data_IF_204175682712
#
_entry.id   IF_204175682712
#
_cell.length_a   1.000
_cell.length_b   1.000
_cell.length_c   1.000
_cell.angle_alpha   90.00
_cell.angle_beta   90.00
_cell.angle_gamma   90.00
#
_symmetry.space_group_name_H-M   'P 1'
#
loop_
_entity.id
_entity.type
_entity.pdbx_description
1 polymer ?
#
# COMPACT_ATOMS: atom_id res chain seq x y z
N UNK A 1 -49.93 -19.64 -22.32
CA UNK A 1 -48.34 -20.54 -22.19
C UNK A 1 -47.05 -19.14 -22.34
N UNK A 2 -47.27 -18.26 -22.87
CA UNK A 2 -46.03 -17.26 -23.00
C UNK A 2 -46.30 -16.72 -21.91
N UNK A 3 -47.11 -16.16 -20.83
CA UNK A 3 -47.29 -15.00 -19.89
C UNK A 3 -46.32 -16.00 -18.58
N UNK A 4 -46.56 -17.39 -18.32
CA UNK A 4 -46.16 -18.30 -17.74
C UNK A 4 -44.86 -18.53 -17.73
N UNK A 5 -43.83 -18.58 -19.15
CA UNK A 5 -43.09 -18.16 -19.39
C UNK A 5 -42.15 -16.82 -18.54
N UNK A 6 -42.91 -15.77 -19.29
CA UNK A 6 -41.74 -14.68 -18.75
C UNK A 6 -42.47 -14.52 -17.53
N UNK A 7 -43.36 -14.83 -16.74
CA UNK A 7 -43.09 -15.05 -15.28
C UNK A 7 -42.40 -15.49 -14.14
N UNK A 8 -41.90 -16.68 -15.02
CA UNK A 8 -40.90 -17.59 -14.65
C UNK A 8 -39.53 -16.92 -14.84
N UNK A 9 -39.60 -16.59 -16.08
CA UNK A 9 -37.94 -15.56 -16.28
C UNK A 9 -37.65 -14.74 -15.04
N UNK A 10 -38.88 -13.86 -15.13
CA UNK A 10 -38.76 -12.31 -13.90
C UNK A 10 -38.37 -12.51 -12.76
N UNK A 11 -38.92 -13.99 -12.40
CA UNK A 11 -38.47 -14.43 -11.34
C UNK A 11 -36.93 -15.16 -10.68
N UNK A 12 -36.88 -15.28 -12.14
CA UNK A 12 -35.68 -16.40 -12.24
C UNK A 12 -33.90 -15.32 -12.32
N UNK A 13 -33.98 -13.93 -12.99
CA UNK A 13 -33.24 -13.14 -13.04
C UNK A 13 -32.95 -12.60 -11.98
N UNK A 14 -34.17 -11.92 -10.85
CA UNK A 14 -33.41 -11.87 -9.63
C UNK A 14 -32.83 -12.79 -8.97
N UNK A 15 -33.01 -14.02 -8.26
CA UNK A 15 -32.23 -15.21 -7.74
C UNK A 15 -30.98 -15.40 -8.43
N UNK A 16 -30.73 -15.41 -9.54
CA UNK A 16 -29.68 -15.22 -10.24
C UNK A 16 -28.46 -14.12 -9.58
N UNK A 17 -28.69 -13.71 -9.76
CA UNK A 17 -28.41 -11.94 -8.93
C UNK A 17 -28.10 -12.08 -7.99
N UNK A 18 -28.93 -12.22 -7.06
CA UNK A 18 -28.80 -12.64 -5.70
C UNK A 18 -27.47 -13.86 -5.56
N UNK A 19 -27.53 -14.95 -6.03
CA UNK A 19 -26.60 -16.06 -6.18
C UNK A 19 -24.92 -15.78 -6.86
N UNK A 20 -25.16 -14.78 -7.65
CA UNK A 20 -23.90 -13.93 -8.13
C UNK A 20 -23.03 -12.91 -7.20
N UNK A 21 -24.04 -12.15 -6.50
CA UNK A 21 -23.75 -11.14 -5.69
C UNK A 21 -23.11 -12.47 -4.40
N UNK A 22 -24.03 -13.23 -4.30
CA UNK A 22 -22.93 -14.08 -2.88
C UNK A 22 -21.72 -14.63 -3.79
N UNK A 23 -21.58 -15.01 -4.50
CA UNK A 23 -20.83 -16.18 -4.72
C UNK A 23 -19.36 -14.86 -5.03
N UNK A 24 -19.70 -13.42 -5.19
CA UNK A 24 -18.91 -12.77 -5.45
C UNK A 24 -18.04 -12.73 -4.16
N UNK A 25 -19.23 -12.21 -3.26
CA UNK A 25 -18.90 -11.71 -1.85
C UNK A 25 -17.97 -13.09 -1.21
N UNK A 26 -18.26 -14.04 -1.11
CA UNK A 26 -17.67 -15.10 -0.28
C UNK A 26 -16.17 -15.31 -1.37
N UNK A 27 -16.57 -14.95 -3.19
CA UNK A 27 -14.66 -14.88 -3.46
C UNK A 27 -13.79 -13.76 -2.95
N UNK A 28 -14.22 -12.88 -2.55
CA UNK A 28 -13.26 -11.20 -2.01
C UNK A 28 -13.56 -11.99 -0.49
N UNK A 29 -13.81 -12.96 0.13
CA UNK A 29 -13.24 -13.76 1.60
C UNK A 29 -11.91 -14.22 1.68
N UNK A 30 -11.33 -14.74 0.44
CA UNK A 30 -10.59 -15.22 0.12
C UNK A 30 -9.19 -15.53 0.60
N UNK A 31 -8.82 -15.88 1.54
CA UNK A 31 -7.23 -15.54 2.31
C UNK A 31 -6.24 -15.59 1.50
N UNK A 32 -5.56 -14.55 1.62
CA UNK A 32 -4.38 -14.54 0.63
C UNK A 32 -4.11 -13.96 -0.67
N UNK A 33 -3.16 -13.33 -0.92
CA UNK A 33 -2.40 -11.90 -1.96
C UNK A 33 -2.38 -13.09 -2.87
N UNK A 34 -3.41 -12.87 -3.85
CA UNK A 34 -3.37 -13.99 -5.34
C UNK A 34 -2.15 -13.19 -6.08
N UNK A 35 -1.77 -12.01 -6.15
CA UNK A 35 -0.57 -10.77 -6.83
C UNK A 35 0.63 -11.50 -6.06
N UNK A 36 1.01 -11.92 -4.80
CA UNK A 36 2.13 -12.61 -4.23
C UNK A 36 2.25 -13.86 -4.45
N UNK A 37 1.07 -14.71 -4.41
CA UNK A 37 1.14 -16.13 -4.71
C UNK A 37 1.57 -16.52 -6.08
N UNK A 38 0.94 -15.30 -6.87
CA UNK A 38 1.71 -15.93 -8.68
C UNK A 38 2.83 -15.57 -8.80
N UNK A 39 3.51 -14.79 -7.93
CA UNK A 39 5.25 -14.65 -7.85
C UNK A 39 5.92 -16.39 -7.39
N UNK A 40 6.26 -16.61 -7.82
CA UNK A 40 6.98 -17.90 -7.68
C UNK A 40 8.18 -17.98 -6.03
N UNK A 41 9.14 -16.58 -6.47
CA UNK A 41 10.13 -16.16 -5.29
C UNK A 41 9.25 -14.76 -4.37
N UNK A 42 9.44 -14.97 -3.42
CA UNK A 42 9.61 -13.38 -2.96
C UNK A 42 9.96 -11.98 -3.42
N UNK A 43 9.70 -11.30 -4.22
CA UNK A 43 10.24 -10.44 -4.86
C UNK A 43 10.99 -9.35 -4.22
N UNK A 44 10.88 -9.27 -2.91
CA UNK A 44 10.69 -7.90 -1.83
C UNK A 44 12.15 -8.53 -1.39
N UNK A 45 12.00 -9.81 -0.92
CA UNK A 45 13.43 -10.60 -0.86
C UNK A 45 15.02 -10.05 -0.81
N UNK A 46 14.85 -10.41 -2.00
CA UNK A 46 16.76 -10.01 -2.62
C UNK A 46 16.99 -8.85 -2.81
N UNK A 47 16.25 -7.48 -2.82
CA UNK A 47 16.31 -6.45 -3.12
C UNK A 47 18.09 -5.78 -3.00
N UNK A 48 18.89 -5.96 -3.99
CA UNK A 48 20.38 -5.25 -3.96
C UNK A 48 20.59 -3.83 -4.32
N UNK A 49 19.65 -4.04 -5.66
CA UNK A 49 20.53 -2.72 -6.87
C UNK A 49 18.86 -1.92 -6.75
N UNK A 50 19.13 -0.64 -7.46
CA UNK A 50 17.56 -0.04 -7.94
C UNK A 50 16.76 -0.42 -8.87
N UNK A 51 17.05 -1.48 -10.02
CA UNK A 51 17.05 -2.40 -10.54
C UNK A 51 16.26 -3.59 -10.30
N UNK A 52 16.45 -4.11 -9.33
CA UNK A 52 16.11 -5.27 -8.52
C UNK A 52 14.55 -5.09 -7.90
N UNK A 53 14.46 -3.24 -7.23
CA UNK A 53 13.79 -3.03 -7.14
C UNK A 53 12.46 -2.77 -7.89
N UNK A 54 12.55 -2.00 -8.76
CA UNK A 54 12.19 -1.55 -10.18
C UNK A 54 11.48 -2.91 -10.69
N UNK A 55 12.19 -3.76 -11.05
CA UNK A 55 11.45 -5.27 -11.65
C UNK A 55 10.89 -6.22 -10.39
N UNK A 56 10.91 -5.76 -9.18
CA UNK A 56 10.10 -6.45 -8.31
C UNK A 56 8.64 -5.49 -8.03
N UNK A 57 8.42 -4.46 -8.34
CA UNK A 57 7.11 -3.81 -8.38
C UNK A 57 6.57 -4.04 -9.99
N UNK A 58 7.51 -4.33 -10.97
CA UNK A 58 7.01 -4.48 -12.42
C UNK A 58 6.46 -5.75 -12.50
N UNK A 59 6.80 -6.78 -11.61
CA UNK A 59 6.58 -8.01 -11.74
C UNK A 59 5.30 -8.31 -10.91
N UNK A 60 5.01 -7.45 -9.85
CA UNK A 60 3.74 -7.28 -8.90
C UNK A 60 3.04 -6.33 -9.63
N UNK A 61 2.97 -5.36 -10.82
CA UNK A 61 1.98 -5.21 -11.19
C UNK A 61 1.81 -5.64 -12.86
N UNK A 62 2.27 -6.56 -13.22
CA UNK A 62 2.20 -7.14 -14.44
C UNK A 62 1.10 -8.56 -13.58
N UNK A 63 1.74 -9.51 -12.49
CA UNK A 63 0.42 -9.71 -12.08
C UNK A 63 -0.67 -9.57 -11.81
N UNK A 64 -0.80 -8.33 -11.59
CA UNK A 64 -2.33 -7.93 -11.05
C UNK A 64 -2.94 -7.28 -12.09
N UNK A 65 -2.42 -6.79 -13.26
CA UNK A 65 -2.95 -7.03 -14.67
C UNK A 65 -3.72 -8.55 -14.93
N UNK A 66 -2.81 -9.55 -15.28
CA UNK A 66 -2.82 -10.83 -15.24
C UNK A 66 -4.05 -11.25 -14.81
N UNK A 67 -4.08 -11.04 -13.31
CA UNK A 67 -5.51 -11.39 -12.48
C UNK A 67 -6.36 -10.10 -12.58
N UNK A 68 -6.13 -9.56 -13.54
CA UNK A 68 -7.43 -8.11 -13.56
C UNK A 68 -7.55 -7.52 -12.22
N UNK A 69 -6.64 -7.44 -10.70
CA UNK A 69 -6.28 -6.96 -9.65
C UNK A 69 -5.88 -5.07 -10.01
N UNK A 70 -5.83 -4.77 -10.98
CA UNK A 70 -5.39 -3.64 -11.36
C UNK A 70 -6.45 -2.55 -11.70
N UNK A 71 -7.78 -3.35 -11.72
CA UNK A 71 -8.81 -2.11 -11.81
C UNK A 71 -9.92 -2.45 -10.50
N UNK A 72 -10.61 -1.03 -10.42
CA UNK A 72 -11.60 -1.31 -9.21
C UNK A 72 -12.63 -2.63 -9.26
N UNK A 73 -12.84 -2.91 -8.24
CA UNK A 73 -13.75 -4.37 -8.20
C UNK A 73 -15.49 -3.96 -8.76
N UNK A 74 -15.81 -2.48 -8.80
CA UNK A 74 -17.24 -1.97 -9.32
C UNK A 74 -16.83 -1.11 -10.18
N UNK A 75 -18.33 -0.59 -11.12
CA UNK A 75 -18.08 0.77 -11.84
C UNK A 75 -18.20 1.57 -10.65
N UNK A 76 -19.25 1.60 -9.43
CA UNK A 76 -19.04 2.92 -8.51
C UNK A 76 -19.25 2.11 -7.50
N UNK A 77 -18.45 2.90 -6.26
CA UNK A 77 -18.11 2.81 -5.02
C UNK A 77 -18.62 4.26 -4.14
N UNK A 78 -19.31 4.03 -3.19
CA UNK A 78 -19.21 4.62 -2.09
C UNK A 78 -18.26 4.88 -1.24
N UNK A 79 -17.57 6.06 -0.97
CA UNK A 79 -16.27 5.75 0.06
C UNK A 79 -16.15 6.77 0.70
N UNK A 80 -15.74 7.26 1.50
CA UNK A 80 -15.43 8.63 2.37
C UNK A 80 -14.48 9.60 1.42
N UNK A 81 -14.80 10.60 1.45
CA UNK A 81 -13.83 11.98 0.62
C UNK A 81 -12.77 11.75 0.99
N UNK A 82 -12.07 11.55 2.36
CA UNK A 82 -10.59 10.80 2.68
C UNK A 82 -9.46 9.64 1.76
N UNK A 83 -10.68 8.79 0.90
CA UNK A 83 -10.00 7.68 0.20
C UNK A 83 -10.16 8.53 -1.36
N UNK A 84 -8.87 8.10 -1.74
CA UNK A 84 -8.38 8.52 -2.82
C UNK A 84 -9.19 7.87 -4.31
N UNK A 85 -8.84 8.01 -5.62
CA UNK A 85 -9.08 6.85 -6.10
C UNK A 85 -8.00 6.25 -7.07
N UNK A 86 -7.28 6.29 -6.09
CA UNK A 86 -5.91 6.23 -6.70
C UNK A 86 -5.31 4.46 -5.93
N UNK A 87 -6.29 4.89 -4.64
CA UNK A 87 -4.91 3.64 -3.78
C UNK A 87 -5.49 2.17 -4.50
N UNK A 88 -6.32 1.79 -5.37
CA UNK A 88 -5.82 0.36 -6.18
C UNK A 88 -4.93 0.09 -7.23
N UNK A 89 -4.12 1.33 -7.66
CA UNK A 89 -2.94 1.78 -8.30
C UNK A 89 -1.38 0.77 -7.66
N UNK A 90 -1.57 0.77 -6.48
CA UNK A 90 -0.86 0.31 -5.46
C UNK A 90 -1.02 -1.04 -5.34
N UNK A 91 -0.14 -2.07 -6.45
CA UNK A 91 -0.31 -3.51 -6.90
C UNK A 91 0.19 -4.52 -5.40
N UNK A 92 1.23 -3.94 -4.64
CA UNK A 92 1.32 -4.71 -3.37
C UNK A 92 0.17 -4.13 -2.33
N UNK A 93 -0.40 -5.45 -1.91
CA UNK A 93 -1.95 -5.58 -0.77
C UNK A 93 -1.45 -5.25 0.34
N UNK A 94 -0.28 -5.41 1.03
CA UNK A 94 0.46 -4.85 2.23
C UNK A 94 0.48 -3.56 2.64
N UNK A 95 1.42 -2.97 1.55
CA UNK A 95 1.29 -1.68 1.36
C UNK A 95 0.12 -0.70 1.28
N UNK A 96 -1.29 -1.11 0.12
CA UNK A 96 -2.21 -1.11 0.24
C UNK A 96 -3.23 -0.71 1.70
N UNK A 97 -3.42 -1.84 2.09
CA UNK A 97 -3.83 -1.98 3.25
C UNK A 97 -3.34 -1.20 4.44
N UNK A 98 -1.94 -0.73 4.35
CA UNK A 98 -1.29 -0.24 5.36
C UNK A 98 -2.10 1.64 5.23
N UNK A 99 -1.79 1.84 4.12
CA UNK A 99 -2.39 3.12 3.57
C UNK A 99 -3.68 3.65 3.65
N UNK A 100 -4.43 2.25 3.78
CA UNK A 100 -5.43 2.52 3.46
C UNK A 100 -6.15 2.44 5.12
N UNK A 101 -5.44 2.19 6.32
CA UNK A 101 -5.36 2.23 7.61
C UNK A 101 -4.85 3.28 7.92
N UNK A 102 -3.89 3.85 7.79
CA UNK A 102 -3.26 5.14 7.71
C UNK A 102 -4.56 6.78 7.69
N UNK A 103 -5.10 5.91 6.15
CA UNK A 103 -6.21 7.39 5.93
C UNK A 103 -7.10 6.80 6.51
N UNK A 104 -8.00 5.79 6.71
CA UNK A 104 -9.16 5.76 7.80
C UNK A 104 -8.60 6.24 9.47
N UNK A 105 -7.10 6.35 9.67
CA UNK A 105 -6.83 7.08 11.02
C UNK A 105 -6.70 8.74 10.99
N UNK A 106 -6.32 9.25 9.52
CA UNK A 106 -5.84 10.53 9.74
C UNK A 106 -6.69 11.59 8.59
N UNK A 107 -7.63 10.65 7.52
CA UNK A 107 -8.47 11.11 6.74
C UNK A 107 -7.53 11.69 5.62
N UNK A 108 -6.58 12.23 5.87
CA UNK A 108 -6.04 13.08 4.43
C UNK A 108 -4.33 12.58 3.85
N UNK A 109 -5.09 11.98 2.60
CA UNK A 109 -4.64 11.33 2.00
C UNK A 109 -3.46 12.01 0.69
N UNK A 110 -3.65 13.55 0.69
CA UNK A 110 -2.34 13.93 -0.19
C UNK A 110 -0.98 13.86 0.89
N UNK A 111 -1.28 13.80 2.09
CA UNK A 111 -0.09 13.91 3.24
C UNK A 111 0.57 12.37 3.08
N UNK A 112 -0.35 11.15 3.75
CA UNK A 112 -0.11 9.87 3.28
C UNK A 112 0.54 9.43 2.05
N UNK A 113 -0.33 10.31 0.64
CA UNK A 113 0.60 10.00 0.18
C UNK A 113 2.26 9.94 -0.45
N UNK A 114 2.48 11.50 -0.02
CA UNK A 114 3.59 12.08 0.13
C UNK A 114 4.39 11.76 1.09
N UNK A 115 3.98 11.10 2.50
CA UNK A 115 4.74 9.91 2.88
C UNK A 115 5.07 9.06 2.39
N UNK A 116 4.39 7.89 1.77
CA UNK A 116 4.61 6.96 1.31
C UNK A 116 5.74 6.88 0.09
N UNK A 117 5.20 7.90 -0.92
CA UNK A 117 6.80 8.62 -1.72
C UNK A 117 8.01 8.65 -0.92
N UNK A 118 7.87 9.54 -0.16
CA UNK A 118 9.24 9.68 0.69
C UNK A 118 9.71 8.13 1.15
N UNK A 119 9.37 7.20 1.67
CA UNK A 119 9.96 5.82 1.88
C UNK A 119 9.98 5.21 0.70
N UNK A 120 9.54 5.40 -0.16
CA UNK A 120 10.46 4.98 -2.04
C UNK A 120 11.36 5.70 -2.47
N UNK A 121 11.25 6.67 -2.17
CA UNK A 121 12.69 7.43 -2.19
C UNK A 121 13.50 7.60 -1.38
N UNK A 122 13.66 7.29 -0.11
CA UNK A 122 14.75 6.73 0.53
C UNK A 122 15.41 5.65 0.40
N UNK A 123 13.94 4.70 -0.03
CA UNK A 123 15.01 3.04 -0.27
C UNK A 123 15.68 3.02 -1.28
N UNK A 124 15.21 3.89 -2.81
CA UNK A 124 16.24 4.62 -3.62
C UNK A 124 17.02 5.11 -3.46
N UNK A 125 17.33 5.61 -2.58
CA UNK A 125 18.66 6.45 -2.35
C UNK A 125 19.47 5.49 -1.48
N UNK A 126 19.39 4.80 -0.45
CA UNK A 126 19.79 3.71 0.01
C UNK A 126 20.55 2.82 -0.95
N UNK A 127 19.52 1.67 -1.64
CA UNK A 127 19.98 1.09 -2.96
C UNK A 127 21.04 1.69 -3.64
N UNK A 128 20.81 2.82 -4.25
CA UNK A 128 22.26 3.86 -4.89
C UNK A 128 23.21 3.90 -3.98
N UNK A 129 23.59 4.05 -2.86
CA UNK A 129 24.29 3.69 -2.12
C UNK A 129 26.12 2.91 -2.65
N UNK A 130 26.82 3.26 -2.43
CA UNK A 130 28.63 2.52 -2.44
C UNK A 130 27.95 1.11 -1.73
N UNK A 131 28.87 0.02 -1.98
CA UNK A 131 28.13 -1.19 -1.30
C UNK A 131 29.11 -1.14 0.09
N UNK A 132 30.52 -0.48 0.03
CA UNK A 132 30.75 -0.28 1.19
C UNK A 132 30.02 0.71 2.56
N UNK A 133 29.25 1.17 2.40
CA UNK A 133 28.44 2.40 2.68
C UNK A 133 26.94 1.32 3.31
N UNK A 134 26.70 0.96 2.11
CA UNK A 134 25.15 0.18 2.10
C UNK A 134 25.28 -1.34 3.28
N UNK A 135 26.52 -1.68 3.04
CA UNK A 135 26.85 -2.93 3.79
C UNK A 135 26.49 -2.81 5.31
N UNK A 136 26.87 -1.85 5.77
CA UNK A 136 26.36 -1.81 7.30
C UNK A 136 25.31 -1.13 7.77
N UNK A 137 24.50 -1.30 6.83
CA UNK A 137 22.99 -0.68 6.52
C UNK A 137 21.64 -2.13 6.77
N UNK A 138 22.02 -3.10 6.92
CA UNK A 138 21.02 -4.32 7.24
C UNK A 138 19.70 -3.69 8.30
N UNK A 139 20.22 -3.34 9.43
CA UNK A 139 19.07 -3.32 10.40
C UNK A 139 18.11 -2.04 10.03
N UNK A 140 18.92 -0.46 9.54
CA UNK A 140 18.47 0.61 8.56
C UNK A 140 17.50 0.55 7.64
N UNK A 141 17.99 -0.80 6.72
CA UNK A 141 16.88 -1.76 5.44
C UNK A 141 15.95 -2.25 5.85
N UNK A 142 15.68 -3.26 6.85
CA UNK A 142 14.58 -3.92 7.31
C UNK A 142 14.04 -3.38 8.39
N UNK A 143 14.57 -2.01 8.84
CA UNK A 143 13.71 -1.19 9.64
C UNK A 143 12.92 -0.31 8.25
N UNK A 144 13.27 0.33 7.72
CA UNK A 144 12.66 0.92 6.11
C UNK A 144 11.37 -0.22 5.65
N UNK A 145 11.70 -1.76 5.34
CA UNK A 145 10.92 -1.97 5.19
C UNK A 145 9.70 -1.91 5.94
N UNK A 146 9.47 -2.22 7.24
CA UNK A 146 8.86 -2.48 8.07
C UNK A 146 7.98 -1.08 8.00
N UNK A 147 8.39 -0.09 7.84
CA UNK A 147 7.34 1.28 7.61
C UNK A 147 6.28 1.25 6.58
N UNK A 148 6.47 0.39 5.54
CA UNK A 148 5.29 0.35 4.40
C UNK A 148 4.59 -0.61 5.35
N UNK A 149 4.59 -1.78 6.20
CA UNK A 149 3.51 -2.35 6.96
C UNK A 149 2.83 -1.67 8.26
N UNK A 150 4.08 -0.61 8.72
CA UNK A 150 3.15 0.24 10.04
C UNK A 150 2.22 1.25 9.63
N UNK A 151 0.98 1.01 10.80
CA UNK A 151 0.21 2.11 10.33
C UNK A 151 -0.37 2.40 11.93
N UNK A 152 0.31 1.74 12.99
CA UNK A 152 -0.07 2.61 14.23
C UNK A 152 0.74 3.42 14.80
N UNK A 153 0.18 4.97 14.89
CA UNK A 153 1.05 6.13 15.26
C UNK A 153 2.86 5.40 15.79
N UNK A 154 2.11 5.28 17.30
CA UNK A 154 3.30 4.79 17.81
C UNK A 154 4.19 4.12 18.01
N UNK A 155 3.52 2.67 16.80
CA UNK A 155 4.88 1.98 16.51
C UNK A 155 5.50 2.52 14.96
N UNK A 156 5.07 3.75 14.49
CA UNK A 156 5.68 4.25 13.30
C UNK A 156 6.79 5.40 13.87
N UNK A 157 6.28 6.65 14.98
CA UNK A 157 7.48 7.16 15.77
C UNK A 157 8.45 5.84 16.47
N UNK A 158 8.28 4.82 16.86
CA UNK A 158 9.20 4.31 17.40
C UNK A 158 10.17 3.68 16.52
N UNK A 159 9.76 3.27 15.13
CA UNK A 159 10.67 2.50 14.37
C UNK A 159 10.85 3.82 13.51
N UNK A 160 10.81 4.40 13.02
CA UNK A 160 11.58 6.10 12.63
C UNK A 160 12.64 6.91 14.09
N UNK A 161 12.37 6.21 15.44
CA UNK A 161 13.34 6.68 16.50
C UNK A 161 14.22 5.93 16.21
N UNK A 162 14.08 4.39 16.21
CA UNK A 162 15.20 3.06 16.46
C UNK A 162 16.04 3.55 14.76
N UNK A 163 15.69 4.24 14.16
CA UNK A 163 16.47 4.63 12.55
C UNK A 163 17.33 5.90 12.70
N UNK A 164 16.24 6.43 13.25
CA UNK A 164 17.59 7.95 13.99
C UNK A 164 18.80 7.36 14.67
N UNK A 165 18.18 6.42 15.62
CA UNK A 165 19.77 5.74 16.35
C UNK A 165 20.31 4.88 15.86
N UNK A 166 20.40 4.48 14.75
CA UNK A 166 21.08 3.64 13.69
C UNK A 166 21.65 4.81 12.64
N UNK A 167 21.85 6.11 12.49
CA UNK A 167 22.47 6.64 11.61
C UNK A 167 23.09 7.90 12.84
N UNK A 168 22.81 7.66 14.27
CA UNK A 168 23.75 8.49 14.89
C UNK A 168 25.09 7.76 15.16
N UNK A 169 25.34 6.24 14.96
CA UNK A 169 26.23 5.34 15.31
C UNK A 169 26.79 5.23 13.90
N UNK A 170 26.10 5.37 12.47
CA UNK A 170 26.84 5.34 11.13
C UNK A 170 27.18 6.92 10.94
N UNK A 171 28.12 7.30 10.70
CA UNK A 171 28.44 8.35 10.36
C UNK A 171 28.32 8.62 8.83
N UNK A 172 29.15 7.60 8.41
CA UNK A 172 28.92 7.42 6.86
C UNK A 172 27.63 7.28 5.75
N UNK A 173 26.67 6.53 6.86
CA UNK A 173 25.59 6.29 6.47
C UNK A 173 24.67 7.19 6.79
N UNK A 174 24.84 8.01 7.82
CA UNK A 174 24.20 9.45 8.02
C UNK A 174 24.82 10.59 7.31
N UNK A 175 25.93 10.46 7.36
CA UNK A 175 25.96 11.53 5.65
C UNK A 175 25.58 11.80 4.75
N UNK A 176 25.33 10.20 4.45
CA UNK A 176 24.70 9.72 2.90
C UNK A 176 23.08 10.12 2.91
N UNK A 177 22.10 9.64 3.74
CA UNK A 177 20.92 9.53 3.80
C UNK A 177 20.41 10.43 4.73
N UNK A 178 20.77 10.76 5.76
CA UNK A 178 20.07 12.00 7.01
C UNK A 178 19.11 13.51 6.24
N UNK A 179 19.54 13.78 5.15
CA UNK A 179 18.68 14.78 4.55
C UNK A 179 16.94 14.04 4.16
N UNK A 180 17.63 12.41 3.44
CA UNK A 180 16.25 12.10 3.09
C UNK A 180 15.44 11.95 4.20
N UNK A 181 16.18 11.11 5.50
CA UNK A 181 15.40 11.04 6.64
C UNK A 181 14.76 11.86 7.20
N UNK A 182 15.05 13.32 6.88
CA UNK A 182 14.94 14.56 7.82
C UNK A 182 13.28 14.81 6.99
N UNK A 183 13.39 14.49 5.78
CA UNK A 183 12.40 14.75 4.66
C UNK A 183 11.41 13.98 5.13
N UNK A 184 11.58 12.41 5.69
CA UNK A 184 10.29 11.33 5.78
C UNK A 184 10.04 11.90 7.06
N UNK A 185 10.40 12.11 7.99
CA UNK A 185 10.20 12.78 9.06
C UNK A 185 9.40 13.68 9.28
N UNK A 186 9.55 14.80 8.70
CA UNK A 186 8.97 15.80 8.48
C UNK A 186 7.38 16.00 7.91
N UNK A 187 7.37 14.37 6.94
CA UNK A 187 6.40 14.02 5.91
C UNK A 187 5.13 13.41 7.07
N UNK A 188 6.11 12.41 7.91
CA UNK A 188 5.22 11.56 8.73
C UNK A 188 4.66 12.56 9.65
N UNK A 189 5.40 13.91 10.50
CA UNK A 189 4.65 14.93 11.34
C UNK A 189 3.37 15.22 10.66
N UNK A 190 3.61 15.80 9.03
CA UNK A 190 2.95 16.65 8.73
C UNK A 190 0.98 15.57 8.61
N UNK A 191 1.69 14.64 8.17
CA UNK A 191 0.30 13.38 8.11
C UNK A 191 -0.44 13.83 9.48
N UNK A 192 0.51 13.72 10.62
CA UNK A 192 -0.45 14.06 12.31
C UNK A 192 -1.14 15.70 12.13
N UNK A 193 -0.37 16.71 11.73
CA UNK A 193 -0.45 18.42 12.01
C UNK A 193 -1.71 18.01 10.91
N UNK A 194 -2.09 18.37 10.05
CA UNK A 194 -2.88 18.37 8.75
C UNK A 194 -3.80 17.30 9.00
N UNK A 195 -4.57 16.24 9.89
CA UNK A 195 -4.64 15.50 10.00
C UNK A 195 -6.50 15.80 9.46
N UNK A 196 -6.97 15.68 8.50
CA UNK A 196 -8.67 15.25 8.28
C UNK A 196 -9.52 14.74 8.68
N UNK A 197 -9.81 13.96 10.02
CA UNK A 197 -10.83 13.15 10.55
C UNK A 197 -12.30 13.54 9.87
N UNK A 198 -12.22 15.25 9.48
CA UNK A 198 -13.93 15.05 9.40
C UNK A 198 -14.30 14.55 7.82
N UNK A 199 -13.27 14.65 7.06
CA UNK A 199 -13.04 14.16 5.52
C UNK A 199 -14.12 12.45 4.99
N UNK A 200 -13.72 11.62 7.03
CA UNK A 200 -14.08 10.23 6.95
C UNK A 200 -15.74 10.38 6.84
N UNK A 201 -16.44 11.35 7.20
CA UNK A 201 -18.07 11.66 7.19
C UNK A 201 -18.53 11.80 6.13
N UNK A 202 -17.90 12.04 5.19
CA UNK A 202 -18.68 12.89 4.12
C UNK A 202 -18.28 11.98 3.13
N UNK A 203 -19.68 11.29 2.66
CA UNK A 203 -19.41 10.26 1.27
C UNK A 203 -19.16 10.83 0.04
N UNK A 204 -18.61 10.38 -0.77
CA UNK A 204 -18.69 10.54 -2.21
C UNK A 204 -18.69 9.16 -3.30
N UNK A 205 -19.40 9.73 -4.37
CA UNK A 205 -19.49 8.49 -5.32
C UNK A 205 -18.02 8.44 -6.55
#
# INVERSE_FOLDING_TARGET
>A
MFQYLLQRILLFVPTLIVVSWLAFGLSKLAPGDPVLSFLVNDPFGSISTPGDLANAENACRQSARTLNLDKPAFYFSIVPKAFPDTLYKIPVRFRRQALHQLTAQFGDWPQIEAYYNSIRALEMELLTLPGDVRSGSPSFKQALRDLYVLHQDGAIVNRLRDMEDVLQKDSLLAAAIAPRFSVLKNKYQAVKSEATPGLLKIPVF
#
